data_IF_545984017351
#
_entry.id   IF_545984017351
#
_cell.length_a   1.000
_cell.length_b   1.000
_cell.length_c   1.000
_cell.angle_alpha   90.00
_cell.angle_beta   90.00
_cell.angle_gamma   90.00
#
_symmetry.space_group_name_H-M   'P 1'
#
loop_
_entity.id
_entity.type
_entity.pdbx_description
1 polymer ?
#
# COMPACT_ATOMS: atom_id res chain seq x y z
N UNK A 1 1.58 2.45 -19.76
CA UNK A 1 2.39 1.58 -18.27
C UNK A 1 2.07 2.95 -17.75
N UNK A 2 1.40 2.56 -16.45
CA UNK A 2 1.79 2.53 -15.59
C UNK A 2 0.63 0.96 -14.75
N UNK A 3 1.17 -0.05 -14.68
CA UNK A 3 1.01 -0.74 -13.49
C UNK A 3 0.93 -0.31 -12.19
N UNK A 4 0.47 -0.01 -11.71
CA UNK A 4 0.84 1.14 -10.44
C UNK A 4 -0.07 -0.31 -9.18
N UNK A 5 0.44 -1.31 -9.01
CA UNK A 5 -0.65 -2.70 -8.54
C UNK A 5 -1.66 -2.06 -7.84
N UNK A 6 -2.31 -2.41 -8.71
CA UNK A 6 -3.77 -1.84 -7.82
C UNK A 6 -4.44 -3.04 -6.44
N UNK A 7 -3.48 -4.05 -6.58
CA UNK A 7 -3.73 -4.99 -5.02
C UNK A 7 -2.66 -4.11 -3.76
N UNK A 8 -3.20 -4.09 -3.15
CA UNK A 8 -2.41 -4.14 -1.55
C UNK A 8 -0.73 -5.26 -1.53
N UNK A 9 -0.17 -4.93 -1.75
CA UNK A 9 0.86 -5.78 -1.44
C UNK A 9 1.31 -6.69 -0.50
N UNK A 10 0.26 -6.37 1.16
CA UNK A 10 0.33 -7.37 1.67
C UNK A 10 -1.01 -7.95 2.30
N UNK A 11 -2.20 -7.98 1.76
CA UNK A 11 -3.27 -8.26 2.01
C UNK A 11 -4.17 -8.67 0.75
N UNK A 12 -3.37 -8.10 -0.14
CA UNK A 12 -4.69 -8.37 -1.87
C UNK A 12 -5.12 -7.45 -2.20
N UNK A 13 -5.85 -6.56 -1.06
CA UNK A 13 -7.35 -5.77 -1.86
C UNK A 13 -7.23 -5.13 -2.06
N UNK A 14 -7.88 -4.52 -3.27
CA UNK A 14 -8.15 -3.46 -4.03
C UNK A 14 -7.69 -1.79 -3.73
N UNK A 15 -6.66 -1.65 -3.84
CA UNK A 15 -6.47 0.03 -3.74
C UNK A 15 -7.40 0.62 -4.16
N UNK A 16 -7.75 0.54 -5.97
CA UNK A 16 -8.50 1.62 -6.72
C UNK A 16 -9.90 1.49 -5.97
N UNK A 17 -10.50 0.34 -5.19
CA UNK A 17 -11.92 0.21 -4.42
C UNK A 17 -11.65 0.88 -3.33
N UNK A 18 -10.52 0.84 -2.74
CA UNK A 18 -10.84 1.90 -0.97
C UNK A 18 -10.58 3.37 -1.80
N UNK A 19 -9.69 4.05 -2.39
CA UNK A 19 -9.84 5.44 -2.85
C UNK A 19 -11.17 5.76 -3.73
N UNK A 20 -11.74 4.61 -4.41
CA UNK A 20 -13.10 4.62 -4.38
C UNK A 20 -14.15 4.85 -3.00
N UNK A 21 -14.03 4.68 -2.18
CA UNK A 21 -14.74 4.23 -1.43
C UNK A 21 -14.46 5.48 -0.49
N UNK A 22 -13.81 6.40 -0.97
CA UNK A 22 -13.56 7.72 -0.09
C UNK A 22 -12.54 7.12 1.47
N UNK A 23 -11.71 6.02 1.29
CA UNK A 23 -11.11 5.93 2.10
C UNK A 23 -9.92 6.38 2.04
N UNK A 24 -8.53 6.59 2.80
CA UNK A 24 -7.64 7.62 2.97
C UNK A 24 -6.70 6.71 1.51
N UNK A 25 -6.17 7.75 0.68
CA UNK A 25 -5.24 7.32 -0.48
C UNK A 25 -4.17 6.27 -0.11
N UNK A 26 -4.02 5.28 -0.80
CA UNK A 26 -3.29 3.84 -0.82
C UNK A 26 -1.82 4.24 -0.69
N UNK A 27 -0.80 3.96 0.45
CA UNK A 27 0.07 4.29 0.34
C UNK A 27 1.19 3.53 -0.70
N UNK A 28 1.54 4.18 -1.78
CA UNK A 28 3.21 3.88 -2.97
C UNK A 28 4.32 3.24 -1.69
N UNK A 29 4.69 2.22 -2.45
CA UNK A 29 5.97 1.90 -1.63
C UNK A 29 6.75 1.86 -2.86
N UNK A 30 7.83 2.64 -2.93
CA UNK A 30 8.49 3.03 -4.12
C UNK A 30 9.68 1.47 -4.45
N UNK A 31 9.72 1.11 -5.72
CA UNK A 31 10.39 0.00 -5.94
C UNK A 31 9.39 -1.41 -5.84
N UNK A 32 8.35 -1.71 -5.12
CA UNK A 32 7.60 -2.74 -4.78
C UNK A 32 6.48 -2.98 -4.97
N UNK A 33 5.36 -2.00 -4.72
CA UNK A 33 4.37 -1.49 -5.32
C UNK A 33 3.10 -0.69 -4.27
N UNK A 34 2.23 -1.00 -3.94
CA UNK A 34 1.73 0.53 -2.76
C UNK A 34 0.95 -0.87 -1.86
N UNK A 35 0.51 -0.38 -0.76
CA UNK A 35 0.01 -0.55 0.44
C UNK A 35 -1.64 0.22 1.00
N UNK A 36 -2.18 -1.12 1.08
CA UNK A 36 -3.52 0.17 2.08
C UNK A 36 -3.33 0.49 3.14
N UNK A 37 -4.43 1.41 3.22
CA UNK A 37 -3.83 2.30 4.37
C UNK A 37 -4.30 1.54 5.82
N UNK A 38 -5.49 0.34 5.76
CA UNK A 38 -5.23 -0.18 7.14
C UNK A 38 -3.79 -0.71 7.35
N UNK A 39 -3.21 -1.92 6.16
CA UNK A 39 -2.14 -2.46 6.45
C UNK A 39 -0.55 -1.42 6.37
N UNK A 40 -1.06 -0.42 6.21
CA UNK A 40 -0.08 0.68 6.27
C UNK A 40 -0.57 1.10 8.03
N UNK A 41 -1.16 1.26 8.40
CA UNK A 41 -1.59 1.59 9.74
C UNK A 41 -0.74 0.31 11.15
N UNK A 42 -1.24 -0.93 10.09
CA UNK A 42 -0.62 -1.65 11.15
C UNK A 42 0.67 -2.41 10.90
N UNK A 43 1.18 -1.47 10.16
CA UNK A 43 2.92 -1.62 9.89
C UNK A 43 3.86 -1.36 11.12
N UNK A 44 4.11 -2.16 12.07
CA UNK A 44 5.47 -2.46 12.98
C UNK A 44 6.58 -1.29 12.57
N UNK A 45 7.53 -0.75 13.08
CA UNK A 45 8.32 0.24 12.79
C UNK A 45 9.29 -1.11 11.53
N UNK A 46 9.72 -2.16 12.31
CA UNK A 46 10.83 -2.91 11.26
C UNK A 46 10.12 -3.31 10.00
N UNK A 47 9.02 -3.17 9.43
CA UNK A 47 7.99 -3.69 8.38
C UNK A 47 8.14 -2.40 7.67
N UNK A 48 7.65 -1.25 8.00
CA UNK A 48 8.15 -0.06 7.52
C UNK A 48 9.08 0.37 7.14
N UNK A 49 10.51 -0.17 7.81
CA UNK A 49 11.92 -0.21 7.16
C UNK A 49 12.06 -1.12 5.80
N UNK A 50 11.41 -1.92 5.79
CA UNK A 50 11.85 -3.07 4.89
C UNK A 50 11.06 -2.97 3.66
N UNK A 51 9.92 -1.90 3.90
CA UNK A 51 9.19 -1.20 2.34
C UNK A 51 9.80 0.08 1.74
N UNK A 52 10.21 1.24 3.23
CA UNK A 52 10.60 2.30 2.75
C UNK A 52 12.06 2.92 2.99
N UNK A 53 12.64 1.86 3.41
CA UNK A 53 14.10 2.18 3.91
C UNK A 53 15.19 1.22 3.39
N UNK A 54 14.87 0.94 2.32
CA UNK A 54 16.05 -0.17 1.54
C UNK A 54 17.40 0.82 2.13
#
# INVERSE_FOLDING_TARGET
MPDASDACLRCGASLSFMERLGLENAVEVPGKGALCPNCYRELSAEEYNRYFKA
#
